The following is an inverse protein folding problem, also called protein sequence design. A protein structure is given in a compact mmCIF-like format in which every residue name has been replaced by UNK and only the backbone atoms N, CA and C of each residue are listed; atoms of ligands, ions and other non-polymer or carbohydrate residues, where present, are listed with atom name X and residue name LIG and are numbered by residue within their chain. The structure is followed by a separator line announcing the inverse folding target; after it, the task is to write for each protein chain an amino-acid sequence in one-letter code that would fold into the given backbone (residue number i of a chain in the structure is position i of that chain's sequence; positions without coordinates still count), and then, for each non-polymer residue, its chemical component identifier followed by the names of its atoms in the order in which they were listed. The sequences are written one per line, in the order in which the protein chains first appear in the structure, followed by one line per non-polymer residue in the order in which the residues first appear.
data_IF_409848746162
#
_entry.id   IF_409848746162
#
_cell.length_a   1.000
_cell.length_b   1.000
_cell.length_c   1.000
_cell.angle_alpha   90.00
_cell.angle_beta   90.00
_cell.angle_gamma   90.00
#
_symmetry.space_group_name_H-M   'P 1'
#
loop_
_entity.id
_entity.type
_entity.pdbx_description
1 polymer ?
#
# COMPACT_ATOMS: atom_id res chain seq x y z
N UNK A 1 -2.49 -9.99 28.89
CA UNK A 1 -3.15 -9.82 27.71
C UNK A 1 -2.22 -8.79 27.49
N UNK A 2 -1.65 -9.55 26.42
CA UNK A 2 -0.59 -8.92 25.17
C UNK A 2 -2.29 -8.20 24.06
N UNK A 3 -1.79 -6.80 23.50
CA UNK A 3 -2.38 -6.43 22.44
C UNK A 3 -2.41 -7.24 21.17
N UNK A 4 -2.99 -6.95 20.29
CA UNK A 4 -3.20 -8.37 18.86
C UNK A 4 -2.13 -7.21 18.20
N UNK A 5 -0.79 -7.82 17.61
CA UNK A 5 0.00 -7.22 16.89
C UNK A 5 -0.36 -7.07 15.33
N UNK A 6 -1.62 -7.65 14.64
CA UNK A 6 -2.14 -7.40 13.43
C UNK A 6 -3.82 -6.63 13.97
N UNK A 7 -3.54 -5.56 13.24
CA UNK A 7 -4.96 -4.63 13.80
C UNK A 7 -6.23 -5.22 12.92
N UNK A 8 -7.16 -5.44 13.26
CA UNK A 8 -8.68 -5.53 12.98
C UNK A 8 -8.92 -4.74 11.83
N UNK A 9 -8.26 -3.57 11.23
CA UNK A 9 -8.43 -3.25 10.12
C UNK A 9 -7.39 -2.63 9.52
N UNK A 10 -6.63 -2.50 8.53
CA UNK A 10 -5.82 -1.46 7.79
C UNK A 10 -5.55 -0.19 8.55
N UNK A 11 -4.46 0.67 8.75
CA UNK A 11 -4.39 1.68 9.38
C UNK A 11 -4.59 3.08 8.33
N UNK A 12 -4.86 3.76 8.42
CA UNK A 12 -5.32 4.99 7.73
C UNK A 12 -4.30 6.01 6.93
N UNK A 13 -4.59 6.17 5.27
CA UNK A 13 -4.05 6.98 5.02
C UNK A 13 -4.43 8.46 4.49
N UNK A 14 -3.61 9.15 5.09
CA UNK A 14 -3.86 10.19 4.84
C UNK A 14 -3.08 11.29 3.57
N UNK A 15 -3.27 11.52 2.45
CA UNK A 15 -3.01 12.15 1.21
C UNK A 15 -2.98 13.37 1.11
N UNK A 16 -1.77 14.15 1.25
CA UNK A 16 -1.63 15.75 1.27
C UNK A 16 -1.06 16.07 0.06
N UNK A 17 -2.25 16.04 -1.26
CA UNK A 17 -1.82 16.46 -2.79
C UNK A 17 -1.79 17.97 -2.86
N UNK A 18 -0.76 18.85 -3.72
CA UNK A 18 -0.37 19.91 -3.70
C UNK A 18 0.61 20.50 -4.63
N UNK A 19 0.88 21.72 -5.08
CA UNK A 19 1.51 22.07 -5.57
C UNK A 19 3.01 22.30 -5.12
N UNK A 20 4.21 22.30 -5.60
CA UNK A 20 5.53 22.49 -4.53
C UNK A 20 5.45 23.72 -4.21
N UNK A 21 5.68 24.12 -2.52
CA UNK A 21 5.74 25.24 -2.20
C UNK A 21 4.10 25.32 -1.25
N UNK A 22 3.04 24.68 -1.50
CA UNK A 22 2.22 24.99 -0.91
C UNK A 22 1.59 24.54 0.14
N UNK A 23 2.68 24.25 0.76
CA UNK A 23 2.73 24.06 2.23
C UNK A 23 2.22 22.63 3.06
N UNK A 24 2.15 21.86 2.25
CA UNK A 24 1.80 20.26 2.11
C UNK A 24 3.22 19.77 3.79
N UNK A 25 3.73 20.04 3.49
CA UNK A 25 4.70 19.32 4.64
C UNK A 25 4.48 20.41 5.85
N UNK A 26 4.18 21.58 5.97
CA UNK A 26 4.07 22.01 6.88
C UNK A 26 2.72 21.17 8.08
N UNK A 27 1.36 22.13 6.89
CA UNK A 27 0.06 21.44 7.32
C UNK A 27 0.45 19.69 8.06
N UNK A 28 0.93 18.80 7.00
CA UNK A 28 1.57 17.57 7.50
C UNK A 28 2.38 17.11 8.69
N UNK A 29 3.15 18.08 8.91
CA UNK A 29 3.91 18.20 10.65
C UNK A 29 2.79 18.30 11.58
N UNK A 30 1.88 19.79 11.43
CA UNK A 30 1.04 19.76 12.24
C UNK A 30 0.16 19.13 12.32
N UNK A 31 -0.50 18.40 11.71
CA UNK A 31 -1.44 17.44 11.52
C UNK A 31 -0.88 16.13 12.32
N UNK A 32 0.05 15.11 11.79
CA UNK A 32 1.50 14.63 12.93
C UNK A 32 1.30 14.73 14.07
N UNK A 33 1.62 15.96 14.40
CA UNK A 33 1.00 16.71 16.36
C UNK A 33 -0.22 16.76 16.72
N UNK A 34 -0.95 16.84 15.96
CA UNK A 34 -2.29 16.73 16.63
C UNK A 34 -3.28 15.39 16.77
N UNK A 35 -2.94 14.86 15.64
CA UNK A 35 -3.73 13.23 15.43
C UNK A 35 -3.50 12.89 16.88
N UNK A 36 -4.51 11.62 17.19
CA UNK A 36 -4.30 11.33 18.24
C UNK A 36 -3.99 9.79 17.92
N UNK A 37 -3.67 9.09 17.30
CA UNK A 37 -2.88 8.01 16.89
C UNK A 37 -1.50 8.62 16.37
N UNK A 38 -0.47 7.23 16.68
CA UNK A 38 1.06 7.80 15.71
C UNK A 38 0.96 7.55 14.21
N UNK A 39 1.36 8.52 13.47
CA UNK A 39 1.02 8.49 12.01
C UNK A 39 2.53 8.40 12.03
N UNK A 40 2.74 7.89 10.68
CA UNK A 40 4.11 7.85 10.04
C UNK A 40 4.19 9.28 8.92
N UNK A 41 4.81 10.06 9.35
CA UNK A 41 5.26 10.97 7.80
C UNK A 41 5.81 10.63 6.68
N UNK A 42 5.65 10.98 5.78
CA UNK A 42 6.18 10.74 4.24
C UNK A 42 5.94 11.17 3.33
N UNK A 43 6.76 11.05 2.17
CA UNK A 43 6.54 12.13 1.21
C UNK A 43 7.03 11.23 -0.56
N UNK A 44 7.02 11.96 -1.24
CA UNK A 44 7.98 12.10 -2.97
C UNK A 44 9.02 12.11 -2.42
N UNK A 45 9.24 13.27 -1.53
CA UNK A 45 11.06 14.39 -0.95
C UNK A 45 11.39 12.83 0.18
N UNK A 46 10.99 11.89 0.23
CA UNK A 46 11.83 10.83 1.71
C UNK A 46 11.52 9.48 0.02
N UNK A 47 10.92 9.23 -1.05
CA UNK A 47 11.41 8.61 -1.87
C UNK A 47 12.01 8.64 -2.72
N UNK A 48 12.43 10.07 -3.31
CA UNK A 48 12.93 10.75 -4.51
C UNK A 48 14.68 10.47 -4.07
N UNK A 49 15.07 11.01 -2.51
CA UNK A 49 16.84 10.46 -2.63
C UNK A 49 17.02 9.11 -2.65
N UNK A 50 16.29 7.96 -2.76
CA UNK A 50 16.09 6.55 -2.94
C UNK A 50 16.98 6.42 -3.99
N UNK A 51 16.66 7.22 -5.23
CA UNK A 51 17.23 6.82 -6.41
C UNK A 51 18.61 7.39 -6.02
N UNK A 52 19.45 7.76 -5.77
CA UNK A 52 20.79 8.08 -5.39
C UNK A 52 21.19 8.98 -4.03
N UNK A 53 22.07 7.87 -3.43
CA UNK A 53 23.22 8.76 -2.30
C UNK A 53 24.24 9.34 -2.57
N UNK A 54 24.69 8.66 -4.18
CA UNK A 54 26.64 9.50 -4.26
C UNK A 54 26.92 9.12 -5.26
N UNK A 55 26.48 10.52 -6.39
CA UNK A 55 26.59 10.37 -8.01
C UNK A 55 27.75 9.81 -8.26
N UNK A 56 28.03 8.63 -9.25
CA UNK A 56 28.83 7.79 -10.21
C UNK A 56 28.32 7.00 -10.84
N UNK A 57 27.70 6.29 -11.81
CA UNK A 57 28.00 7.08 -13.41
C UNK A 57 26.56 7.08 -13.98
N UNK A 58 26.68 7.84 -14.99
CA UNK A 58 25.73 7.43 -16.12
C UNK A 58 24.72 8.40 -16.02
N UNK A 59 24.36 8.74 -15.55
CA UNK A 59 23.03 10.10 -15.25
C UNK A 59 22.75 10.74 -14.83
N UNK A 60 22.81 11.91 -15.23
CA UNK A 60 22.69 13.25 -14.52
C UNK A 60 21.58 13.68 -13.55
N UNK A 61 21.03 13.52 -12.65
CA UNK A 61 19.90 13.46 -12.39
C UNK A 61 19.19 14.45 -12.32
N UNK A 62 19.11 15.25 -13.08
CA UNK A 62 18.43 16.22 -14.13
C UNK A 62 19.40 16.87 -15.74
N UNK A 63 19.31 16.14 -16.66
CA UNK A 63 19.13 16.93 -17.81
C UNK A 63 18.13 18.40 -17.81
N UNK A 64 19.29 19.67 -17.92
CA UNK A 64 18.70 20.44 -18.60
C UNK A 64 18.62 20.81 -19.85
N UNK A 65 17.65 20.89 -20.18
CA UNK A 65 17.56 20.65 -22.30
C UNK A 65 16.60 21.60 -22.70
N UNK A 66 17.14 22.39 -23.58
CA UNK A 66 16.59 22.56 -25.29
C UNK A 66 17.99 21.62 -26.11
N UNK A 67 18.94 21.32 -25.82
CA UNK A 67 19.84 20.84 -26.92
C UNK A 67 20.04 19.45 -26.62
N UNK A 68 19.42 18.24 -25.51
CA UNK A 68 20.13 16.97 -25.29
C UNK A 68 18.51 16.35 -25.56
N UNK A 69 17.54 16.51 -26.66
CA UNK A 69 16.73 15.15 -27.23
C UNK A 69 16.66 13.73 -26.95
N UNK A 70 17.57 13.29 -26.28
CA UNK A 70 18.21 11.76 -26.42
C UNK A 70 19.26 11.61 -24.96
N UNK A 71 18.95 11.85 -23.91
CA UNK A 71 19.22 11.23 -22.44
C UNK A 71 18.33 10.51 -22.05
N UNK A 72 17.51 9.11 -22.24
CA UNK A 72 17.05 8.49 -22.29
C UNK A 72 16.76 8.00 -20.70
N UNK A 73 17.67 8.09 -19.88
CA UNK A 73 17.94 7.50 -18.29
C UNK A 73 17.88 8.46 -17.67
N UNK A 74 17.26 9.62 -17.34
CA UNK A 74 17.20 10.35 -16.27
C UNK A 74 16.28 10.00 -15.75
N UNK A 75 16.04 9.36 -13.91
CA UNK A 75 15.09 9.55 -13.31
C UNK A 75 13.93 10.41 -13.31
N UNK A 76 14.43 11.67 -13.41
CA UNK A 76 14.15 13.08 -13.68
C UNK A 76 14.85 14.31 -13.92
N UNK A 77 14.11 15.44 -15.44
CA UNK A 77 14.43 15.93 -15.46
C UNK A 77 13.90 17.41 -15.36
N UNK A 78 14.60 18.69 -15.63
CA UNK A 78 14.03 20.03 -15.72
C UNK A 78 13.49 20.59 -17.36
N UNK A 79 12.31 20.63 -17.68
CA UNK A 79 12.43 20.90 -19.16
C UNK A 79 12.05 22.44 -19.02
N UNK A 80 12.50 23.51 -19.66
CA UNK A 80 13.38 24.76 -20.16
C UNK A 80 12.26 25.34 -21.14
N UNK A 81 12.20 26.37 -21.38
CA UNK A 81 11.56 26.98 -22.58
C UNK A 81 12.49 27.70 -23.26
N UNK A 82 11.79 27.52 -24.77
CA UNK A 82 13.25 27.30 -25.67
C UNK A 82 14.11 28.95 -25.64
N UNK A 83 13.46 29.95 -25.17
CA UNK A 83 13.94 30.87 -25.33
C UNK A 83 14.36 31.57 -24.01
N UNK A 84 14.94 30.73 -23.46
CA UNK A 84 15.31 30.97 -21.73
C UNK A 84 14.36 31.37 -20.92
N UNK A 85 14.36 31.30 -19.43
CA UNK A 85 13.69 31.54 -18.53
C UNK A 85 13.72 30.57 -17.60
N UNK A 86 12.58 30.45 -16.37
CA UNK A 86 12.19 29.44 -15.24
C UNK A 86 11.74 28.30 -16.00
N UNK A 87 12.15 27.02 -15.70
CA UNK A 87 11.32 25.53 -15.78
C UNK A 87 9.75 25.97 -16.00
N UNK A 88 9.37 25.09 -17.09
CA UNK A 88 7.88 25.10 -17.53
C UNK A 88 7.04 24.14 -16.75
N UNK A 89 8.33 22.70 -16.92
CA UNK A 89 7.75 21.63 -15.83
C UNK A 89 8.65 20.65 -15.46
N UNK A 90 8.60 19.55 -14.58
CA UNK A 90 9.18 18.73 -14.27
C UNK A 90 8.80 17.59 -15.54
N UNK A 91 10.01 16.61 -15.85
CA UNK A 91 9.18 15.01 -16.10
C UNK A 91 10.37 14.13 -15.77
N UNK A 92 9.51 13.15 -15.54
CA UNK A 92 9.58 11.74 -14.76
C UNK A 92 10.09 10.87 -15.74
N UNK A 93 11.46 10.47 -16.28
CA UNK A 93 11.93 9.03 -16.67
C UNK A 93 11.40 7.41 -16.39
N UNK A 94 11.27 6.40 -16.47
CA UNK A 94 10.96 5.29 -16.39
C UNK A 94 11.60 4.47 -14.97
N UNK A 95 12.47 5.18 -14.66
CA UNK A 95 12.61 4.80 -13.47
C UNK A 95 12.27 5.64 -12.52
N UNK A 96 12.10 6.84 -12.68
CA UNK A 96 10.98 7.64 -11.58
C UNK A 96 9.69 7.52 -11.56
N UNK A 97 8.68 7.11 -12.66
CA UNK A 97 7.46 6.28 -12.88
C UNK A 97 7.38 5.22 -11.58
N UNK A 98 8.57 3.95 -12.09
CA UNK A 98 8.55 2.92 -11.53
C UNK A 98 8.69 3.55 -9.46
N UNK A 99 9.82 4.32 -9.39
CA UNK A 99 9.88 4.98 -7.89
C UNK A 99 8.51 5.40 -7.30
N UNK A 100 7.86 5.96 -7.93
CA UNK A 100 6.17 6.50 -7.63
C UNK A 100 5.31 5.40 -7.41
N UNK A 101 5.49 4.39 -8.56
CA UNK A 101 4.91 3.31 -8.29
C UNK A 101 5.14 1.90 -6.84
N UNK A 102 6.54 2.42 -6.81
CA UNK A 102 6.89 1.48 -5.35
C UNK A 102 6.09 2.38 -4.09
N UNK A 103 6.56 3.19 -4.20
CA UNK A 103 6.20 3.82 -3.28
C UNK A 103 4.71 3.85 -2.84
N UNK A 104 3.78 4.39 -3.63
CA UNK A 104 2.29 3.65 -3.61
C UNK A 104 1.84 2.18 -2.96
N UNK A 105 2.83 1.52 -3.46
CA UNK A 105 2.90 -0.46 -2.87
C UNK A 105 3.51 -0.05 -1.81
N UNK A 106 4.18 0.48 -1.54
CA UNK A 106 4.87 0.89 0.51
C UNK A 106 4.41 1.01 1.45
N UNK A 107 3.60 2.50 0.38
CA UNK A 107 2.24 3.03 1.58
C UNK A 107 1.08 1.77 1.96
N UNK A 108 0.64 0.91 0.81
CA UNK A 108 -0.54 0.04 0.82
C UNK A 108 0.51 -0.96 2.28
N UNK A 109 1.31 -1.25 1.97
CA UNK A 109 1.75 -2.40 2.73
C UNK A 109 2.01 -2.11 3.71
N UNK A 110 2.62 -0.89 4.28
CA UNK A 110 2.60 0.11 5.86
C UNK A 110 1.34 0.25 6.54
N UNK A 111 0.25 0.06 6.02
CA UNK A 111 -1.01 0.87 6.24
C UNK A 111 -1.75 -0.62 6.22
N UNK A 112 -1.57 -1.95 5.26
CA UNK A 112 -2.05 -3.29 5.77
C UNK A 112 -1.44 -3.61 6.74
N UNK A 113 -0.35 -3.41 7.61
CA UNK A 113 0.51 -3.63 8.04
C UNK A 113 0.26 -3.04 9.86
N UNK A 114 -0.84 -2.20 9.73
CA UNK A 114 -1.76 -1.68 10.87
C UNK A 114 -1.51 -0.27 11.16
N UNK A 115 -0.21 0.66 10.08
CA UNK A 115 0.09 1.71 10.41
C UNK A 115 -0.89 2.93 10.06
N UNK A 116 -0.84 3.86 10.82
CA UNK A 116 -1.88 5.45 10.35
C UNK A 116 -0.44 6.10 9.64
N UNK A 117 -0.65 6.44 8.19
CA UNK A 117 0.28 7.36 7.53
C UNK A 117 -0.17 8.61 6.72
N UNK A 118 0.71 9.58 7.14
CA UNK A 118 0.14 11.10 6.26
C UNK A 118 1.70 10.73 5.53
N UNK A 119 0.97 10.99 4.10
CA UNK A 119 1.75 11.27 3.04
C UNK A 119 1.58 12.46 2.04
N UNK A 120 2.01 12.95 2.05
CA UNK A 120 2.76 14.73 1.08
C UNK A 120 2.77 14.00 -0.25
N UNK A 121 2.21 14.48 -1.30
CA UNK A 121 2.56 14.06 -2.88
C UNK A 121 2.24 15.01 -3.71
N UNK A 122 2.44 14.77 -4.78
CA UNK A 122 2.79 16.23 -6.02
C UNK A 122 2.02 15.12 -7.24
N UNK A 123 0.77 14.58 -7.41
CA UNK A 123 -0.09 13.71 -8.11
C UNK A 123 -0.11 14.65 -9.56
N UNK A 124 0.95 14.54 -10.14
CA UNK A 124 0.93 14.86 -11.72
C UNK A 124 0.67 14.59 -12.56
N UNK A 125 0.65 12.93 -13.36
CA UNK A 125 0.30 12.78 -13.94
C UNK A 125 -1.10 11.67 -14.05
N UNK A 126 -1.91 11.41 -14.69
CA UNK A 126 -3.18 10.57 -14.71
C UNK A 126 -3.12 9.21 -14.33
N UNK A 127 -1.72 8.49 -14.58
CA UNK A 127 -1.46 7.02 -14.40
C UNK A 127 -0.93 7.35 -13.02
N UNK A 128 -0.13 7.86 -11.97
CA UNK A 128 -0.17 8.01 -10.58
C UNK A 128 -1.37 8.04 -10.08
N UNK A 129 -1.97 9.06 -10.42
CA UNK A 129 -3.22 9.39 -9.99
C UNK A 129 -4.22 7.80 -9.32
N UNK A 130 -4.55 7.08 -10.85
CA UNK A 130 -4.85 5.79 -11.18
C UNK A 130 -4.03 4.61 -10.09
N UNK A 131 -3.02 4.74 -10.38
CA UNK A 131 -1.71 3.35 -9.40
C UNK A 131 -2.26 3.73 -8.19
N UNK A 132 -2.55 5.17 -7.37
CA UNK A 132 -2.44 5.37 -6.10
C UNK A 132 -3.73 4.95 -5.35
N UNK A 133 -4.71 5.30 -6.62
CA UNK A 133 -6.25 4.18 -5.99
C UNK A 133 -6.08 3.32 -6.19
N UNK A 134 -5.64 2.38 -6.80
CA UNK A 134 -5.67 0.86 -7.12
C UNK A 134 -4.82 0.25 -5.87
N UNK A 135 -3.75 0.63 -5.83
CA UNK A 135 -2.53 0.62 -4.62
C UNK A 135 -3.43 0.73 -3.34
N UNK A 136 -3.98 1.69 -2.71
CA UNK A 136 -4.40 1.81 -1.56
C UNK A 136 -6.00 1.32 -1.61
N UNK A 137 -6.72 0.48 -2.61
CA UNK A 137 -7.92 -0.65 -2.55
C UNK A 137 -8.13 -1.29 -1.36
N UNK A 138 -8.95 -1.15 -0.54
CA UNK A 138 -9.57 -1.49 0.64
C UNK A 138 -8.61 -0.84 2.31
N UNK A 139 -8.10 0.31 1.54
CA UNK A 139 -7.21 0.82 3.00
C UNK A 139 -8.25 1.97 2.77
N UNK A 140 -8.26 2.64 4.41
CA UNK A 140 -9.02 3.68 4.71
C UNK A 140 -7.93 5.09 4.04
N UNK A 141 -9.06 5.53 3.52
CA UNK A 141 -8.40 6.99 2.66
C UNK A 141 -8.31 7.91 3.25
N UNK A 142 -7.96 9.00 3.37
CA UNK A 142 -8.73 10.48 3.37
C UNK A 142 -7.88 11.13 1.97
N UNK A 143 -8.30 11.93 0.88
CA UNK A 143 -7.55 12.48 0.11
C UNK A 143 -7.55 13.98 0.34
N UNK A 144 -6.86 15.07 0.68
CA UNK A 144 -6.59 15.97 0.79
C UNK A 144 -5.96 16.91 -0.07
N UNK A 145 -7.15 18.15 -0.63
CA UNK A 145 -6.10 18.89 -2.03
C UNK A 145 -5.42 20.04 -1.01
N UNK A 146 -4.61 20.52 -1.34
CA UNK A 146 -3.94 21.66 -0.47
C UNK A 146 -3.39 22.34 -1.53
N UNK A 147 -4.22 23.59 -1.77
CA UNK A 147 -4.47 24.50 -2.00
C UNK A 147 -3.36 25.55 -2.06
N UNK A 148 -3.02 26.24 -2.89
CA UNK A 148 -2.54 27.65 -2.80
C UNK A 148 -2.41 28.56 -3.96
N UNK A 149 -2.82 29.81 -3.74
CA UNK A 149 -2.77 30.50 -4.89
C UNK A 149 -1.58 30.86 -5.72
N UNK A 150 -1.59 30.99 -6.53
CA UNK A 150 -0.38 31.16 -7.52
C UNK A 150 0.92 32.05 -7.10
N UNK A 151 0.28 33.43 -7.05
CA UNK A 151 0.90 34.38 -6.54
C UNK A 151 1.82 34.32 -4.99
N UNK A 152 1.24 33.65 -3.80
CA UNK A 152 2.01 32.90 -2.87
C UNK A 152 2.81 32.03 -2.95
N UNK A 153 2.44 30.83 -4.23
CA UNK A 153 3.23 29.80 -4.56
C UNK A 153 4.30 30.56 -4.95
N UNK A 154 4.34 31.04 -6.15
CA UNK A 154 5.50 31.40 -6.66
C UNK A 154 6.65 32.43 -5.59
N UNK A 155 5.79 33.19 -4.72
CA UNK A 155 6.68 34.22 -3.58
C UNK A 155 7.23 33.11 -2.56
N UNK A 156 6.88 31.99 -2.12
CA UNK A 156 7.10 30.69 -1.27
C UNK A 156 8.55 30.17 -1.73
N UNK A 157 8.38 29.90 -2.86
CA UNK A 157 9.04 29.19 -4.02
C UNK A 157 10.57 29.61 -4.12
N UNK A 158 10.64 31.56 -4.34
CA UNK A 158 11.87 32.49 -4.33
C UNK A 158 12.51 32.43 -2.92
N UNK A 159 11.41 32.69 -1.98
CA UNK A 159 12.46 32.77 -0.64
C UNK A 159 12.91 31.78 0.00
N UNK A 160 12.18 30.31 -0.63
CA UNK A 160 13.14 29.32 -0.32
C UNK A 160 14.76 28.82 -1.02
N UNK A 161 14.23 29.71 -2.02
CA UNK A 161 16.52 29.49 -2.30
C UNK A 161 16.68 28.40 -3.22
N UNK A 162 15.46 27.53 -3.70
CA UNK A 162 15.58 26.26 -4.68
C UNK A 162 16.55 27.05 -6.15
N UNK A 163 17.34 25.83 -6.54
CA UNK A 163 18.14 26.53 -7.52
C UNK A 163 17.81 26.31 -9.02
N UNK A 164 16.37 26.40 -9.02
CA UNK A 164 15.39 26.07 -10.34
C UNK A 164 14.42 26.77 -9.64
N UNK A 165 13.94 27.90 -10.12
CA UNK A 165 12.22 28.20 -9.70
C UNK A 165 11.31 28.70 -10.75
N UNK A 166 10.12 28.13 -10.92
CA UNK A 166 8.77 27.95 -11.68
C UNK A 166 8.14 26.37 -11.44
N UNK A 167 8.35 25.57 -10.81
CA UNK A 167 7.97 24.46 -10.42
C UNK A 167 6.22 24.51 -9.87
N UNK A 168 6.49 25.53 -8.90
CA UNK A 168 5.00 25.74 -8.24
C UNK A 168 4.16 26.55 -9.38
N UNK A 169 4.47 26.98 -10.20
CA UNK A 169 3.58 27.33 -11.50
C UNK A 169 2.89 26.19 -12.20
N UNK A 170 4.39 25.10 -12.97
CA UNK A 170 4.23 24.17 -13.61
C UNK A 170 3.37 22.82 -13.00
N UNK A 171 2.91 22.89 -11.43
CA UNK A 171 2.05 21.86 -11.02
C UNK A 171 1.25 22.73 -10.51
N UNK A 172 0.74 23.63 -10.57
CA UNK A 172 -0.43 24.49 -9.99
C UNK A 172 -1.47 23.69 -10.22
N UNK A 173 -1.81 23.59 -11.55
CA UNK A 173 -3.40 23.13 -12.07
C UNK A 173 -2.95 21.61 -12.13
N UNK A 174 -1.94 20.72 -12.95
CA UNK A 174 -2.01 19.69 -13.08
C UNK A 174 -1.78 18.69 -12.11
N UNK A 175 -1.84 18.80 -10.95
CA UNK A 175 -1.85 18.06 -9.79
C UNK A 175 -3.23 18.34 -8.85
N UNK A 176 -4.38 19.10 -9.53
CA UNK A 176 -5.20 18.94 -8.91
C UNK A 176 -6.34 18.22 -10.27
N UNK A 177 -6.01 18.45 -11.34
CA UNK A 177 -6.65 18.10 -12.10
C UNK A 177 -7.59 16.54 -12.46
N UNK A 178 -8.65 16.30 -12.43
CA UNK A 178 -9.44 14.87 -11.94
C UNK A 178 -9.04 13.88 -10.64
N UNK A 179 -9.14 15.18 -9.69
CA UNK A 179 -8.98 14.28 -8.39
C UNK A 179 -10.63 14.94 -7.63
N UNK A 180 -11.59 14.41 -7.40
CA UNK A 180 -12.25 14.50 -6.17
C UNK A 180 -11.46 14.48 -4.99
N UNK A 181 -11.79 15.62 -4.24
CA UNK A 181 -11.18 15.66 -2.87
C UNK A 181 -12.23 14.89 -1.19
N UNK A 182 -11.83 14.60 -0.72
CA UNK A 182 -12.52 14.72 0.38
C UNK A 182 -12.73 16.34 1.49
N UNK A 183 -11.57 16.66 1.16
CA UNK A 183 -11.43 18.11 1.70
C UNK A 183 -10.55 18.65 0.69
N UNK A 184 -10.56 19.89 0.67
CA UNK A 184 -9.89 21.05 0.07
C UNK A 184 -9.12 22.51 0.63
N UNK A 185 -7.86 22.46 1.09
CA UNK A 185 -7.48 23.39 1.74
C UNK A 185 -6.63 24.41 0.88
N UNK A 186 -7.25 25.70 1.44
CA UNK A 186 -6.08 26.95 1.20
C UNK A 186 -5.22 27.57 1.85
N UNK A 187 -3.80 27.38 1.70
CA UNK A 187 -2.52 27.67 2.54
C UNK A 187 -2.40 28.83 2.50
N UNK A 188 -2.98 29.80 1.70
CA UNK A 188 -2.79 31.54 1.47
C UNK A 188 -3.84 32.24 2.16
N UNK A 189 -4.82 31.62 3.04
CA UNK A 189 -5.67 32.17 3.92
C UNK A 189 -5.57 31.21 5.02
N UNK A 190 -5.76 29.60 5.37
CA UNK A 190 -5.52 29.51 6.39
C UNK A 190 -3.77 29.22 6.69
N UNK A 191 -3.92 29.51 8.00
CA UNK A 191 -2.64 29.22 8.71
C UNK A 191 -2.34 27.51 8.86
N UNK A 192 -0.89 27.17 8.98
CA UNK A 192 -0.61 25.67 8.83
C UNK A 192 -1.20 24.99 10.05
N UNK A 193 -1.32 25.76 11.37
CA UNK A 193 -2.02 25.25 12.54
C UNK A 193 -3.59 24.95 12.42
N UNK A 194 -4.19 26.24 11.59
CA UNK A 194 -5.50 25.75 11.48
C UNK A 194 -6.33 25.09 10.55
N UNK A 195 -5.18 25.03 9.12
CA UNK A 195 -5.19 24.00 8.17
C UNK A 195 -5.71 22.53 8.97
N UNK A 196 -4.80 22.05 9.56
CA UNK A 196 -4.69 20.57 10.41
C UNK A 196 -5.28 20.46 11.12
N UNK A 197 -6.19 21.30 11.92
CA UNK A 197 -7.02 20.81 12.75
C UNK A 197 -8.39 20.81 12.01
N UNK A 198 -8.38 21.35 11.12
CA UNK A 198 -9.95 21.07 9.99
C UNK A 198 -10.06 19.87 9.18
N UNK A 199 -8.74 19.37 8.73
CA UNK A 199 -8.55 18.42 8.00
C UNK A 199 -8.44 16.89 9.28
N UNK A 200 -7.71 17.55 10.42
CA UNK A 200 -8.55 16.53 11.53
C UNK A 200 -9.89 15.90 11.95
N UNK A 201 -10.73 17.14 11.85
CA UNK A 201 -11.98 16.79 11.71
C UNK A 201 -12.63 16.14 10.78
N UNK A 202 -11.71 16.37 9.41
CA UNK A 202 -13.12 15.13 8.59
C UNK A 202 -12.23 13.79 8.77
N UNK A 203 -10.63 14.07 8.75
CA UNK A 203 -10.15 12.37 8.89
C UNK A 203 -11.07 11.52 10.39
N UNK A 204 -11.73 12.25 11.13
CA UNK A 204 -11.90 12.09 12.51
C UNK A 204 -13.84 11.44 12.16
N UNK A 205 -14.01 12.04 11.35
CA UNK A 205 -16.00 12.10 10.58
C UNK A 205 -15.81 11.02 9.96
N UNK A 206 -14.47 10.75 8.64
CA UNK A 206 -14.61 10.11 7.71
C UNK A 206 -15.51 8.72 8.38
N UNK A 207 -16.26 8.34 7.64
CA UNK A 207 -16.68 6.64 7.55
C UNK A 207 -16.38 5.62 6.44
N UNK A 208 -15.45 4.51 7.30
CA UNK A 208 -14.88 3.76 5.69
C UNK A 208 -15.93 2.51 5.97
N UNK A 209 -16.71 1.90 4.96
CA UNK A 209 -17.55 0.71 4.75
C UNK A 209 -16.74 -0.38 6.03
N UNK A 210 -17.52 -1.07 6.07
CA UNK A 210 -17.08 -1.98 7.12
C UNK A 210 -16.25 -2.98 6.38
N UNK A 211 -15.20 -3.05 6.96
CA UNK A 211 -14.41 -3.88 6.52
C UNK A 211 -14.66 -5.93 5.50
N UNK A 212 -14.69 -5.83 4.88
CA UNK A 212 -14.75 -6.99 4.19
C UNK A 212 -14.98 -8.58 4.58
N UNK A 213 -15.80 -9.40 4.40
CA UNK A 213 -15.35 -10.87 5.62
C UNK A 213 -14.16 -11.11 5.16
N UNK A 214 -14.26 -11.33 3.91
CA UNK A 214 -12.94 -12.11 3.64
C UNK A 214 -11.60 -11.08 2.93
N UNK A 215 -10.75 -11.30 3.82
CA UNK A 215 -9.82 -9.93 3.69
C UNK A 215 -8.76 -10.70 2.66
N UNK A 216 -8.50 -12.00 2.38
CA UNK A 216 -7.29 -12.59 1.29
C UNK A 216 -7.56 -14.07 1.30
N UNK A 217 -7.01 -14.75 -0.37
CA UNK A 217 -6.33 -15.79 0.06
C UNK A 217 -5.58 -16.60 0.72
N UNK A 218 -5.63 -16.83 1.94
CA UNK A 218 -4.64 -17.46 2.83
C UNK A 218 -3.95 -18.64 1.58
N UNK A 219 -4.40 -19.87 1.36
CA UNK A 219 -3.61 -20.12 0.49
C UNK A 219 -5.19 -21.27 -0.77
N UNK A 220 -4.64 -21.84 -1.77
CA UNK A 220 -4.97 -22.94 -2.43
C UNK A 220 -4.28 -24.17 -2.25
N UNK A 221 -5.10 -24.94 -1.93
CA UNK A 221 -4.75 -26.48 -1.81
C UNK A 221 -5.03 -27.25 -2.93
N UNK A 222 -4.01 -27.91 -3.31
CA UNK A 222 -3.92 -28.73 -4.21
C UNK A 222 -3.46 -30.32 -3.73
N UNK A 223 -4.23 -31.46 -4.48
CA UNK A 223 -4.13 -32.43 -3.45
C UNK A 223 -3.33 -33.29 -4.83
N UNK A 224 -2.38 -34.15 -4.27
CA UNK A 224 -1.38 -34.07 -5.08
C UNK A 224 -0.72 -36.10 -4.44
N UNK A 225 -0.81 -37.04 -5.03
CA UNK A 225 -0.73 -38.43 -4.76
C UNK A 225 0.46 -38.93 -4.00
N UNK A 226 1.03 -37.68 -3.74
CA UNK A 226 2.42 -38.17 -3.12
C UNK A 226 3.03 -36.66 -2.74
N UNK A 227 3.60 -36.52 -1.67
CA UNK A 227 4.23 -34.95 -1.25
C UNK A 227 5.81 -34.53 -2.03
N UNK A 228 6.38 -36.16 -1.73
CA UNK A 228 7.84 -35.87 -2.60
C UNK A 228 7.69 -35.63 -4.35
N UNK A 229 6.60 -36.70 -4.80
CA UNK A 229 6.29 -35.98 -6.15
C UNK A 229 5.49 -35.00 -6.68
N UNK A 230 4.97 -34.25 -5.52
CA UNK A 230 4.22 -32.94 -5.47
C UNK A 230 5.54 -31.80 -5.55
N UNK A 231 6.11 -31.92 -4.93
CA UNK A 231 7.31 -31.01 -4.58
C UNK A 231 8.12 -31.13 -5.40
N UNK A 232 8.70 -32.18 -6.34
CA UNK A 232 9.40 -32.29 -7.68
C UNK A 232 8.77 -31.59 -8.16
N UNK A 233 7.33 -31.52 -8.68
CA UNK A 233 6.92 -31.09 -9.35
C UNK A 233 6.66 -29.42 -9.17
N UNK A 234 6.58 -28.97 -8.26
CA UNK A 234 6.15 -27.24 -7.63
C UNK A 234 7.42 -26.74 -7.49
N UNK A 235 8.16 -27.15 -6.83
CA UNK A 235 9.37 -26.38 -6.45
C UNK A 235 10.72 -27.03 -7.68
N UNK A 236 10.85 -27.97 -7.86
CA UNK A 236 11.70 -28.77 -8.58
C UNK A 236 11.82 -27.64 -9.97
N UNK A 237 10.31 -28.51 -10.62
CA UNK A 237 10.18 -27.57 -12.14
C UNK A 237 9.56 -26.85 -12.12
N UNK A 238 8.83 -26.14 -11.08
CA UNK A 238 8.07 -24.70 -11.91
C UNK A 238 8.84 -23.63 -10.69
N UNK A 239 9.66 -23.95 -9.95
CA UNK A 239 10.62 -23.02 -9.16
C UNK A 239 10.24 -22.40 -8.24
N UNK A 240 8.92 -22.98 -7.43
CA UNK A 240 8.52 -22.63 -5.90
C UNK A 240 9.20 -23.08 -5.11
N UNK A 241 9.23 -21.49 -4.11
CA UNK A 241 10.19 -21.92 -3.13
C UNK A 241 8.89 -22.75 -2.06
N UNK A 242 9.92 -23.77 -1.41
CA UNK A 242 9.27 -24.56 0.00
C UNK A 242 9.32 -23.21 1.46
N UNK A 243 8.42 -23.26 1.65
CA UNK A 243 8.15 -22.60 3.05
C UNK A 243 7.90 -23.31 4.59
N UNK A 244 7.03 -24.20 4.20
CA UNK A 244 6.86 -25.49 5.26
C UNK A 244 6.22 -26.51 5.21
N UNK A 245 6.49 -27.64 5.46
CA UNK A 245 6.21 -29.21 5.10
C UNK A 245 5.51 -29.60 6.73
N UNK A 246 4.51 -30.85 6.80
CA UNK A 246 4.06 -31.67 7.75
C UNK A 246 4.53 -32.84 7.16
N UNK A 247 4.01 -33.82 7.62
CA UNK A 247 3.71 -35.37 6.73
C UNK A 247 2.24 -35.19 5.81
N UNK A 248 1.46 -34.48 5.60
CA UNK A 248 0.71 -34.67 4.34
C UNK A 248 0.27 -33.54 3.86
N UNK A 249 1.14 -32.34 4.02
CA UNK A 249 0.98 -31.17 3.72
C UNK A 249 2.09 -30.22 3.46
N UNK A 250 2.13 -29.66 2.18
CA UNK A 250 3.59 -28.99 2.29
C UNK A 250 2.92 -27.02 1.39
N UNK A 251 3.43 -26.24 2.43
CA UNK A 251 3.42 -24.66 1.68
C UNK A 251 4.34 -24.61 0.87
N UNK A 252 4.21 -23.51 -0.41
CA UNK A 252 4.38 -23.16 -1.35
C UNK A 252 4.38 -21.91 -1.25
N UNK A 253 5.74 -20.88 -2.07
CA UNK A 253 5.44 -19.23 -1.89
C UNK A 253 4.66 -19.34 -2.92
N UNK A 254 3.47 -18.13 -3.19
CA UNK A 254 3.99 -17.06 -4.22
C UNK A 254 4.39 -15.72 -4.07
N UNK A 255 5.07 -15.62 -5.31
CA UNK A 255 6.23 -14.55 -5.14
C UNK A 255 5.35 -13.60 -4.65
N UNK A 256 4.53 -12.87 -5.08
CA UNK A 256 4.14 -11.40 -5.47
C UNK A 256 2.62 -11.21 -3.99
N UNK A 257 2.59 -12.24 -3.39
CA UNK A 257 1.36 -12.21 -2.26
C UNK A 257 2.25 -12.72 -0.93
N UNK A 258 1.01 -12.94 0.34
CA UNK A 258 1.18 -13.14 1.64
C UNK A 258 0.28 -14.65 0.93
N UNK A 259 -0.07 -15.11 -0.01
CA UNK A 259 -0.52 -16.20 -0.86
C UNK A 259 0.04 -17.68 -0.90
N UNK A 260 -0.15 -18.47 -0.23
CA UNK A 260 0.39 -20.17 -0.85
C UNK A 260 -0.35 -21.13 -1.50
N UNK A 261 0.73 -21.84 -1.97
CA UNK A 261 0.35 -23.30 -2.56
C UNK A 261 -0.12 -24.14 -1.75
N UNK A 262 -0.89 -24.73 -1.40
CA UNK A 262 -0.62 -25.84 -0.90
C UNK A 262 -0.58 -27.17 -1.48
N UNK A 263 0.55 -27.92 -1.24
CA UNK A 263 0.00 -29.35 -1.41
C UNK A 263 -0.23 -30.54 -0.82
N UNK A 264 -1.32 -31.11 -1.00
CA UNK A 264 -1.79 -32.31 0.26
C UNK A 264 -2.04 -33.56 0.27
N UNK A 265 -1.97 -34.56 1.03
CA UNK A 265 -2.20 -35.88 0.67
C UNK A 265 -3.72 -36.56 0.88
N UNK A 266 -4.35 -35.60 1.46
CA UNK A 266 -5.67 -36.47 2.35
C UNK A 266 -6.78 -35.88 1.61
N UNK A 267 -6.96 -34.95 1.43
CA UNK A 267 -8.17 -34.70 0.67
C UNK A 267 -7.99 -34.46 -0.98
N UNK A 268 -9.25 -35.20 -1.63
CA UNK A 268 -9.44 -35.85 -3.37
C UNK A 268 -9.68 -34.43 -3.98
N UNK A 269 -10.15 -32.86 -3.75
CA UNK A 269 -10.87 -31.80 -4.02
C UNK A 269 -9.57 -30.49 -3.77
N UNK A 270 -9.47 -29.61 -4.75
CA UNK A 270 -8.97 -28.62 -4.46
C UNK A 270 -9.63 -27.53 -3.59
N UNK A 271 -9.35 -27.10 -2.55
CA UNK A 271 -9.70 -26.25 -1.60
C UNK A 271 -9.04 -24.97 -1.74
N UNK A 272 -10.37 -24.01 -1.42
CA UNK A 272 -9.91 -22.36 -1.22
C UNK A 272 -9.77 -22.03 0.23
N UNK A 273 -8.52 -21.58 1.11
CA UNK A 273 -8.68 -20.74 2.50
C UNK A 273 -8.99 -19.68 2.42
N UNK A 274 -10.04 -19.05 3.16
CA UNK A 274 -9.95 -17.51 3.12
C UNK A 274 -9.93 -16.72 4.34
N UNK A 275 -9.01 -15.76 4.56
CA UNK A 275 -8.39 -15.38 5.80
C UNK A 275 -9.67 -14.47 5.92
N UNK A 276 -9.67 -14.31 7.37
CA UNK A 276 -11.02 -13.31 7.99
C UNK A 276 -10.23 -12.92 9.53
N UNK A 277 -11.02 -12.28 9.97
CA UNK A 277 -10.56 -11.56 11.33
C UNK A 277 -10.79 -12.36 12.64
N UNK A 278 -12.42 -13.22 12.50
CA UNK A 278 -11.93 -14.17 13.72
C UNK A 278 -13.04 -15.14 13.01
N UNK A 279 -12.58 -16.52 12.82
CA UNK A 279 -13.46 -17.45 12.02
C UNK A 279 -15.21 -17.53 12.69
N UNK A 280 -14.99 -17.45 14.16
CA UNK A 280 -16.19 -17.41 14.59
C UNK A 280 -17.20 -16.37 14.33
N UNK A 281 -17.15 -15.04 14.01
CA UNK A 281 -17.76 -14.00 13.53
C UNK A 281 -18.12 -14.04 11.88
N UNK A 282 -17.22 -14.79 11.61
CA UNK A 282 -17.45 -15.44 10.46
C UNK A 282 -18.50 -16.11 9.87
N UNK A 283 -18.50 -17.23 10.73
CA UNK A 283 -19.37 -18.27 10.79
C UNK A 283 -20.95 -17.46 11.31
N UNK A 284 -21.19 -16.57 12.01
CA UNK A 284 -22.38 -16.01 12.19
C UNK A 284 -22.64 -15.29 10.66
N UNK A 285 -21.92 -14.18 10.38
CA UNK A 285 -22.22 -13.92 9.72
C UNK A 285 -22.51 -14.41 8.22
N UNK A 286 -21.61 -15.67 7.77
CA UNK A 286 -22.32 -16.36 6.42
C UNK A 286 -23.65 -16.91 7.02
N UNK A 287 -23.80 -16.96 7.78
CA UNK A 287 -25.05 -17.93 8.73
C UNK A 287 -26.36 -17.53 7.99
N UNK A 288 -26.10 -15.78 8.83
CA UNK A 288 -26.66 -14.92 8.74
C UNK A 288 -27.45 -14.43 7.16
N UNK A 289 -26.53 -14.46 6.51
CA UNK A 289 -26.50 -14.26 5.02
C UNK A 289 -26.83 -14.92 3.55
N UNK A 290 -27.48 -16.34 4.84
CA UNK A 290 -27.89 -17.46 3.61
C UNK A 290 -26.89 -18.82 3.78
N UNK A 291 -25.65 -18.84 4.23
CA UNK A 291 -24.95 -19.93 4.16
C UNK A 291 -25.19 -21.04 5.32
N UNK A 292 -24.22 -21.61 4.81
CA UNK A 292 -24.62 -22.95 6.53
C UNK A 292 -23.28 -23.22 6.74
N UNK A 293 -23.04 -23.83 8.07
CA UNK A 293 -22.11 -24.36 8.75
C UNK A 293 -22.15 -25.85 8.35
N UNK A 294 -20.32 -26.09 7.63
CA UNK A 294 -20.35 -27.36 7.72
C UNK A 294 -19.66 -28.11 8.55
N UNK A 295 -18.21 -27.42 9.39
CA UNK A 295 -17.15 -28.11 9.74
C UNK A 295 -16.89 -27.09 10.78
N UNK A 296 -16.72 -26.71 12.07
CA UNK A 296 -16.01 -25.65 13.00
C UNK A 296 -17.05 -24.91 13.73
N UNK A 297 -16.52 -23.79 14.53
CA UNK A 297 -15.20 -23.68 14.17
C UNK A 297 -14.57 -24.72 14.93
N UNK A 298 -13.21 -25.15 14.82
CA UNK A 298 -11.86 -25.94 14.98
C UNK A 298 -10.66 -25.39 15.40
N UNK A 299 -9.90 -25.84 15.96
CA UNK A 299 -8.69 -25.18 16.08
C UNK A 299 -7.43 -25.73 15.17
N UNK A 300 -6.80 -24.92 15.04
CA UNK A 300 -5.19 -25.47 13.43
C UNK A 300 -4.62 -24.72 14.29
N UNK A 301 -3.38 -24.97 13.56
CA UNK A 301 -1.97 -24.84 14.65
C UNK A 301 -1.74 -23.37 14.26
N UNK A 302 -2.07 -22.22 13.39
CA UNK A 302 -1.86 -21.05 13.06
C UNK A 302 -3.24 -19.99 14.03
N UNK A 303 -4.45 -20.96 14.40
CA UNK A 303 -5.42 -19.99 14.62
C UNK A 303 -6.55 -21.14 14.47
N UNK A 304 -7.88 -20.40 14.70
CA UNK A 304 -8.89 -21.44 14.40
C UNK A 304 -9.49 -21.39 12.91
N UNK A 305 -10.27 -22.52 12.20
CA UNK A 305 -10.77 -22.85 11.12
C UNK A 305 -12.11 -23.13 11.20
N UNK A 306 -13.11 -23.06 9.58
CA UNK A 306 -13.90 -23.54 9.90
C UNK A 306 -14.55 -23.95 8.19
N UNK A 307 -15.45 -25.08 8.56
CA UNK A 307 -15.85 -25.25 6.29
C UNK A 307 -17.19 -24.50 6.73
N UNK A 308 -17.55 -23.85 5.64
CA UNK A 308 -18.85 -23.65 5.30
C UNK A 308 -19.34 -23.56 4.02
N UNK A 309 -20.71 -23.96 3.69
CA UNK A 309 -20.82 -23.41 2.26
C UNK A 309 -21.88 -22.28 2.30
N UNK A 310 -21.70 -21.66 1.02
CA UNK A 310 -22.36 -20.18 0.50
C UNK A 310 -24.02 -20.78 0.01
N UNK A 311 -24.60 -20.08 -0.36
CA UNK A 311 -26.34 -20.79 -0.63
C UNK A 311 -26.56 -21.18 -1.68
N UNK A 312 -25.29 -21.37 -2.54
CA UNK A 312 -25.41 -22.16 -4.06
C UNK A 312 -24.75 -23.61 -3.68
N UNK A 313 -24.06 -23.63 -2.37
CA UNK A 313 -23.60 -24.92 -2.35
C UNK A 313 -21.80 -24.88 -2.46
N UNK A 314 -21.65 -24.07 -2.77
CA UNK A 314 -20.04 -23.90 -2.71
C UNK A 314 -19.01 -23.98 -1.73
N UNK A 315 -18.04 -24.83 -1.50
CA UNK A 315 -17.39 -25.27 0.02
C UNK A 315 -16.12 -24.06 0.20
N UNK A 316 -16.33 -23.74 1.11
CA UNK A 316 -15.37 -22.07 1.33
C UNK A 316 -14.89 -22.28 2.66
N UNK A 317 -13.43 -22.42 2.90
CA UNK A 317 -12.69 -22.48 4.13
C UNK A 317 -12.83 -21.36 4.62
N UNK A 318 -12.96 -20.50 5.90
CA UNK A 318 -12.52 -19.53 6.15
C UNK A 318 -11.52 -20.07 6.95
N UNK A 319 -10.73 -19.24 7.59
CA UNK A 319 -9.34 -19.07 9.02
C UNK A 319 -8.96 -17.82 9.24
N UNK A 320 -8.47 -17.86 10.64
CA UNK A 320 -7.92 -17.15 11.30
C UNK A 320 -6.61 -17.47 11.44
N UNK A 321 -5.33 -16.23 11.59
CA UNK A 321 -4.18 -16.64 12.47
C UNK A 321 -3.90 -16.17 13.72
N UNK A 322 -4.95 -16.08 14.58
CA UNK A 322 -5.08 -15.94 16.36
C UNK A 322 -3.69 -16.63 17.19
N UNK A 323 -3.26 -17.46 16.96
CA UNK A 323 -2.63 -18.12 17.66
C UNK A 323 -0.45 -17.67 16.86
N UNK A 324 -0.56 -17.18 15.78
CA UNK A 324 0.50 -17.03 14.99
C UNK A 324 0.68 -17.61 14.04
N UNK A 325 2.25 -17.97 13.40
CA UNK A 325 2.86 -18.49 12.30
C UNK A 325 3.87 -19.95 12.32
N UNK A 326 3.85 -20.38 11.60
CA UNK A 326 4.29 -21.92 11.44
C UNK A 326 5.78 -21.15 12.03
N UNK A 327 6.42 -21.84 12.04
CA UNK A 327 8.14 -21.83 12.71
C UNK A 327 8.66 -23.41 12.16
N UNK A 328 10.10 -22.71 10.90
CA UNK A 328 10.45 -24.00 10.31
C UNK A 328 11.68 -24.20 10.80
N UNK A 329 12.88 -25.65 10.56
CA UNK A 329 13.82 -26.10 10.24
C UNK A 329 14.37 -25.70 8.91
N UNK A 330 15.56 -25.83 8.25
CA UNK A 330 16.15 -25.35 6.84
C UNK A 330 15.92 -26.09 6.36
N UNK A 331 15.21 -27.40 6.26
CA UNK A 331 14.50 -27.97 5.39
C UNK A 331 12.88 -28.11 5.29
N UNK A 332 12.37 -26.82 5.84
CA UNK A 332 10.87 -26.67 5.78
C UNK A 332 10.19 -27.64 6.80
N UNK A 333 10.59 -28.59 7.45
CA UNK A 333 9.49 -28.97 8.84
C UNK A 333 9.08 -27.90 9.83
N UNK A 334 8.03 -28.00 10.12
CA UNK A 334 7.36 -27.31 11.26
C UNK A 334 7.94 -27.61 12.29
N UNK A 335 8.54 -27.13 13.17
CA UNK A 335 9.37 -27.47 14.56
C UNK A 335 8.35 -26.50 15.62
N UNK A 336 7.60 -25.80 15.78
CA UNK A 336 6.71 -24.58 17.04
C UNK A 336 5.34 -23.64 16.14
N UNK A 337 5.54 -22.83 16.56
CA UNK A 337 4.39 -21.59 16.16
C UNK A 337 5.00 -20.21 16.98
N UNK A 338 5.39 -19.07 16.20
CA UNK A 338 5.74 -18.24 16.72
C UNK A 338 4.27 -17.24 16.86
N UNK A 339 4.30 -16.98 18.53
CA UNK A 339 3.11 -16.50 19.05
C UNK A 339 3.13 -15.06 18.45
N UNK A 340 1.56 -14.56 18.42
CA UNK A 340 1.36 -13.28 17.51
C UNK A 340 1.53 -12.31 18.31
#
# INVERSE_FOLDING_TARGET
MSPSTVPSRPGQVIVLNGASSSGKSTVGRELQRILPRPYLFTGIDSFLPMLRPDGHVGMTWTARTNDNAGAPTAPLRWVFPAHGGDPVHIEFGESGHRLIRGMHRALAAVAFAGNDVIVEHVLLYEEWKRDLVEALRGVPVCLVGVHCSIGVLEERERRRGDAVVGQARAHYEAVHTNLDYDIRIDTSEEEPRAAAEIIAKVVASKEYPDVTLFRNIDCLQIPVPDLDAGLAFYRDKLGHELIWRTKTAAGLRMPETNAEIVIQTERSQLEVNLRVASADAAIERIVEAGGKLVAGPFDIQIGRCAVVLDPWGNVLTVLDASKGYLVTDDAGNVTGIESR
#
